data_IF_899160056488
#
_entry.id   IF_899160056488
#
_cell.length_a   1.000
_cell.length_b   1.000
_cell.length_c   1.000
_cell.angle_alpha   90.00
_cell.angle_beta   90.00
_cell.angle_gamma   90.00
#
_symmetry.space_group_name_H-M   'P 1'
#
loop_
_entity.id
_entity.type
_entity.pdbx_description
1 polymer ?
#
# COMPACT_ATOMS: atom_id res chain seq x y z
N UNK A 1 -10.13 22.15 -12.63
CA UNK A 1 -9.08 21.32 -13.58
C UNK A 1 -9.31 19.96 -13.25
N UNK A 2 -9.33 19.22 -14.50
CA UNK A 2 -9.32 17.54 -14.15
C UNK A 2 -8.43 17.02 -13.78
N UNK A 3 -7.50 17.14 -14.23
CA UNK A 3 -5.73 16.75 -13.67
C UNK A 3 -5.45 16.96 -11.88
N UNK A 4 -6.32 18.52 -11.64
CA UNK A 4 -5.90 18.80 -10.52
C UNK A 4 -7.31 17.78 -9.44
N UNK A 5 -7.92 17.49 -9.98
CA UNK A 5 -9.26 16.30 -8.92
C UNK A 5 -8.26 14.93 -9.21
N UNK A 6 -7.52 14.41 -9.97
CA UNK A 6 -6.98 13.50 -9.70
C UNK A 6 -6.04 13.09 -8.43
N UNK A 7 -5.65 13.89 -7.80
CA UNK A 7 -4.43 14.45 -7.21
C UNK A 7 -4.78 14.78 -5.46
N UNK A 8 -5.81 16.09 -5.80
CA UNK A 8 -6.52 16.46 -4.62
C UNK A 8 -7.99 16.29 -4.08
N UNK A 9 -8.31 15.97 -3.15
CA UNK A 9 -9.48 15.57 -2.65
C UNK A 9 -10.73 17.00 -3.14
N UNK A 10 -11.99 16.58 -2.99
CA UNK A 10 -12.57 17.65 -3.36
C UNK A 10 -13.79 17.28 -2.77
N UNK A 11 -15.00 18.10 -2.70
CA UNK A 11 -16.03 17.79 -1.83
C UNK A 11 -16.97 17.52 -2.51
N UNK A 12 -17.12 17.03 -4.03
CA UNK A 12 -17.87 16.72 -4.95
C UNK A 12 -17.52 15.29 -5.47
N UNK A 13 -16.47 14.34 -4.27
CA UNK A 13 -16.19 13.18 -4.10
C UNK A 13 -17.55 12.49 -3.62
N UNK A 14 -17.97 13.20 -2.86
CA UNK A 14 -19.13 12.76 -1.50
C UNK A 14 -20.21 13.50 -2.34
N UNK A 15 -21.46 12.49 -2.07
CA UNK A 15 -22.41 13.17 -2.55
C UNK A 15 -22.99 14.57 -1.38
N UNK A 16 -24.31 15.29 -2.06
CA UNK A 16 -24.17 16.15 -1.72
C UNK A 16 -24.82 16.13 0.29
N UNK A 17 -26.13 15.20 0.35
CA UNK A 17 -26.23 15.11 1.66
C UNK A 17 -25.44 14.64 2.70
N UNK A 18 -24.43 13.44 2.37
CA UNK A 18 -23.33 13.41 3.05
C UNK A 18 -21.97 14.07 3.32
N UNK A 19 -22.23 14.75 2.44
CA UNK A 19 -21.10 16.27 2.33
C UNK A 19 -21.81 17.28 3.78
N UNK A 20 -22.94 17.75 3.49
CA UNK A 20 -23.71 18.36 4.21
C UNK A 20 -24.00 17.94 5.96
N UNK A 21 -24.33 16.52 5.72
CA UNK A 21 -23.94 16.05 7.24
C UNK A 21 -22.90 15.50 7.43
N UNK A 22 -21.81 15.64 7.41
CA UNK A 22 -20.45 15.60 7.60
C UNK A 22 -20.23 16.59 8.28
N UNK A 23 -20.26 17.98 7.25
CA UNK A 23 -19.62 19.23 7.38
C UNK A 23 -20.68 19.44 8.64
N UNK A 24 -21.79 19.66 8.94
CA UNK A 24 -22.72 19.83 10.44
C UNK A 24 -22.43 19.11 11.54
N UNK A 25 -21.45 17.89 12.09
CA UNK A 25 -21.07 17.22 12.67
C UNK A 25 -19.70 17.51 12.96
N UNK A 26 -18.85 18.00 12.17
CA UNK A 26 -17.59 18.52 12.17
C UNK A 26 -17.45 19.90 12.95
N UNK A 27 -18.61 21.06 11.91
CA UNK A 27 -18.55 22.09 12.46
C UNK A 27 -19.49 23.13 13.63
N UNK A 28 -20.34 21.67 13.92
CA UNK A 28 -21.23 22.72 14.92
C UNK A 28 -21.68 21.32 16.02
N UNK A 29 -21.55 20.35 15.92
CA UNK A 29 -21.97 19.38 16.82
C UNK A 29 -20.41 18.62 17.58
N UNK A 30 -19.54 18.72 16.53
CA UNK A 30 -18.29 18.04 17.12
C UNK A 30 -18.18 17.10 17.54
N UNK A 31 -19.13 15.89 17.69
CA UNK A 31 -18.96 14.91 18.10
C UNK A 31 -18.14 13.78 17.37
N UNK A 32 -16.91 13.54 17.83
CA UNK A 32 -15.97 12.25 17.26
C UNK A 32 -16.42 11.23 16.88
N UNK A 33 -17.44 10.58 18.03
CA UNK A 33 -17.88 9.09 17.85
C UNK A 33 -18.85 9.25 16.54
N UNK A 34 -20.32 10.37 16.13
CA UNK A 34 -20.73 10.38 15.11
C UNK A 34 -20.12 10.58 13.67
N UNK A 35 -19.25 11.52 13.75
CA UNK A 35 -18.05 11.92 12.53
C UNK A 35 -17.21 10.73 11.96
N UNK A 36 -16.97 9.87 13.08
CA UNK A 36 -16.24 8.31 13.11
C UNK A 36 -17.46 7.46 12.04
N UNK A 37 -18.43 7.26 12.46
CA UNK A 37 -19.41 6.31 12.16
C UNK A 37 -20.01 6.92 10.78
N UNK A 38 -20.20 8.55 10.86
CA UNK A 38 -20.56 8.56 9.22
C UNK A 38 -19.23 8.60 8.30
N UNK A 39 -18.08 9.39 8.68
CA UNK A 39 -16.82 8.65 7.60
C UNK A 39 -17.08 6.98 7.18
N UNK A 40 -17.02 6.21 8.71
CA UNK A 40 -17.28 4.59 8.08
C UNK A 40 -18.34 4.42 7.57
N UNK A 41 -19.67 4.64 7.09
CA UNK A 41 -20.58 4.55 6.36
C UNK A 41 -20.35 5.12 4.90
N UNK A 42 -19.92 6.29 4.61
CA UNK A 42 -19.33 6.83 3.59
C UNK A 42 -18.28 5.67 3.04
N UNK A 43 -17.25 5.42 3.47
CA UNK A 43 -15.98 4.21 3.08
C UNK A 43 -16.83 3.43 2.66
N UNK A 44 -17.89 2.58 3.43
CA UNK A 44 -18.57 1.39 2.98
C UNK A 44 -18.97 1.06 1.39
N UNK A 45 -19.76 2.57 1.83
CA UNK A 45 -20.50 2.57 0.45
C UNK A 45 -19.48 2.49 -0.55
N UNK A 46 -18.02 3.61 -0.31
CA UNK A 46 -17.44 3.45 -1.79
C UNK A 46 -16.60 2.10 -2.45
N UNK A 47 -17.63 1.06 -1.31
CA UNK A 47 -16.59 -0.36 -2.15
C UNK A 47 -15.23 -0.58 -1.51
N UNK A 48 -14.80 -0.25 -0.07
CA UNK A 48 -13.27 -0.85 0.53
C UNK A 48 -13.01 -1.95 -0.16
N UNK A 49 -13.54 -2.82 -0.97
CA UNK A 49 -13.17 -3.67 -1.11
C UNK A 49 -13.48 -4.38 -2.48
N UNK A 50 -12.60 -3.81 -3.56
CA UNK A 50 -13.15 -3.85 -5.14
C UNK A 50 -12.50 -5.23 -5.16
N UNK A 51 -12.97 -6.60 -6.16
CA UNK A 51 -12.26 -7.16 -7.06
C UNK A 51 -11.44 -8.02 -5.85
N UNK A 52 -12.24 -7.97 -4.54
CA UNK A 52 -11.92 -8.68 -3.56
C UNK A 52 -10.45 -9.17 -3.72
N UNK A 53 -9.63 -7.72 -3.05
CA UNK A 53 -8.24 -7.38 -3.10
C UNK A 53 -7.47 -8.14 -2.22
N UNK A 54 -7.87 -8.89 -0.85
CA UNK A 54 -7.53 -9.23 0.44
C UNK A 54 -7.88 -10.78 0.35
N UNK A 55 -8.52 -11.17 -0.82
CA UNK A 55 -8.36 -13.07 -0.86
C UNK A 55 -8.04 -13.33 -1.97
N UNK A 56 -8.70 -12.72 -3.31
CA UNK A 56 -8.26 -13.31 -4.29
C UNK A 56 -6.47 -12.87 -5.17
N UNK A 57 -6.51 -13.76 -5.50
CA UNK A 57 -4.58 -13.86 -5.81
C UNK A 57 -3.88 -13.96 -4.88
N UNK A 58 -4.13 -14.10 -3.25
CA UNK A 58 -3.67 -14.74 -2.21
C UNK A 58 -2.96 -16.05 -2.34
N UNK A 59 -1.89 -16.47 -2.64
CA UNK A 59 -1.20 -17.46 -2.24
C UNK A 59 -0.96 -17.99 -0.80
N UNK A 60 -1.37 -19.22 -1.29
CA UNK A 60 -1.53 -20.12 0.30
C UNK A 60 -0.37 -21.09 0.62
N UNK A 61 -0.02 -21.24 2.05
CA UNK A 61 0.98 -22.62 1.89
C UNK A 61 -0.04 -23.20 3.54
N UNK A 62 -0.12 -24.48 2.83
CA UNK A 62 -0.64 -25.72 4.33
C UNK A 62 -2.00 -24.84 4.44
N UNK A 63 -2.71 -24.31 3.21
CA UNK A 63 -4.07 -24.35 3.64
C UNK A 63 -4.23 -22.57 4.35
N UNK A 64 -3.08 -22.05 4.77
CA UNK A 64 -3.05 -20.90 5.51
C UNK A 64 -2.91 -19.55 4.12
N UNK A 65 -3.30 -18.80 4.01
CA UNK A 65 -3.22 -17.71 3.43
C UNK A 65 -2.42 -16.63 3.90
N UNK A 66 -1.10 -16.78 2.78
CA UNK A 66 0.23 -15.67 3.55
C UNK A 66 -0.56 -14.04 2.78
N UNK A 67 -0.58 -13.29 4.22
CA UNK A 67 -0.91 -11.99 4.00
C UNK A 67 0.37 -11.54 4.03
N UNK A 68 -0.34 -10.35 2.57
CA UNK A 68 1.05 -9.38 2.30
C UNK A 68 1.53 -9.88 1.04
N UNK A 69 0.76 -10.92 0.59
CA UNK A 69 1.24 -11.42 -0.90
C UNK A 69 0.48 -11.10 -1.84
N UNK A 70 0.65 -11.21 -2.99
CA UNK A 70 -0.54 -11.31 -4.04
C UNK A 70 0.12 -11.85 -5.43
N UNK A 71 0.06 -13.17 -6.25
CA UNK A 71 0.44 -13.84 -7.07
C UNK A 71 -0.64 -14.33 -7.98
N UNK A 72 -0.84 -12.97 -8.90
CA UNK A 72 -1.67 -13.25 -9.74
C UNK A 72 -1.16 -13.68 -11.34
N UNK A 73 0.26 -13.35 -11.83
CA UNK A 73 1.01 -13.29 -12.91
C UNK A 73 1.92 -14.50 -13.12
N UNK A 74 2.27 -15.48 -13.61
CA UNK A 74 2.99 -16.40 -13.00
C UNK A 74 4.53 -16.00 -13.33
N UNK A 75 5.41 -14.45 -13.32
CA UNK A 75 6.15 -14.30 -13.35
C UNK A 75 6.36 -13.30 -12.30
N UNK A 76 5.59 -12.52 -11.38
CA UNK A 76 5.31 -11.44 -10.59
C UNK A 76 4.62 -11.97 -9.34
N UNK A 77 5.52 -11.14 -8.29
CA UNK A 77 4.48 -11.30 -7.24
C UNK A 77 4.65 -10.14 -6.55
N UNK A 78 3.09 -9.60 -5.59
CA UNK A 78 3.16 -8.05 -5.01
C UNK A 78 3.67 -8.54 -3.48
N UNK A 79 4.72 -7.50 -3.11
CA UNK A 79 4.68 -7.47 -1.65
C UNK A 79 4.25 -6.63 -1.20
N UNK A 80 3.19 -6.82 0.60
CA UNK A 80 2.88 -5.30 1.14
C UNK A 80 3.70 -5.53 2.24
N UNK A 81 4.82 -4.80 2.21
CA UNK A 81 5.56 -4.48 3.67
C UNK A 81 4.35 -3.84 4.72
N UNK A 82 3.82 -3.97 5.92
CA UNK A 82 3.37 -3.19 7.11
C UNK A 82 4.00 -1.98 7.15
N UNK A 83 4.95 -1.59 6.89
CA UNK A 83 6.09 -0.29 7.35
C UNK A 83 5.73 0.40 6.29
N UNK A 84 5.64 -0.30 4.87
CA UNK A 84 4.97 0.48 3.61
C UNK A 84 3.60 0.85 3.51
N UNK A 85 2.50 0.21 3.95
CA UNK A 85 1.79 0.70 4.39
C UNK A 85 0.83 2.17 4.48
N UNK A 86 1.82 3.32 4.20
CA UNK A 86 1.55 4.67 4.43
C UNK A 86 1.49 5.34 3.59
N UNK A 87 0.61 6.04 2.62
CA UNK A 87 0.81 7.26 1.18
C UNK A 87 0.90 8.39 1.80
N UNK A 88 1.87 9.23 1.07
CA UNK A 88 2.29 10.81 1.03
C UNK A 88 1.63 11.06 -0.62
N UNK A 89 1.53 10.37 -0.98
CA UNK A 89 0.33 10.93 -2.23
C UNK A 89 -0.95 10.87 -2.32
N UNK A 90 -1.66 11.69 -2.56
CA UNK A 90 -3.63 11.39 -2.83
C UNK A 90 -3.77 11.04 -4.05
N UNK A 91 -3.91 9.90 -4.35
CA UNK A 91 -4.17 9.40 -5.90
C UNK A 91 -5.61 8.82 -5.61
N UNK A 92 -6.53 10.01 -6.07
CA UNK A 92 -7.98 9.99 -5.85
C UNK A 92 -8.42 8.44 -6.80
N UNK A 93 -7.91 7.90 -7.81
CA UNK A 93 -8.38 6.61 -8.03
C UNK A 93 -7.90 5.52 -7.16
N UNK A 94 -6.93 5.47 -6.35
CA UNK A 94 -6.46 5.00 -5.27
C UNK A 94 -7.40 3.20 -5.28
N UNK A 95 -7.69 2.37 -5.66
CA UNK A 95 -8.35 1.19 -5.08
C UNK A 95 -7.90 0.80 -3.70
N UNK A 96 -6.74 0.62 -3.18
CA UNK A 96 -6.41 0.49 -1.93
C UNK A 96 -6.54 1.24 -0.64
N UNK A 97 -7.04 2.96 -0.99
CA UNK A 97 -7.04 3.55 0.02
C UNK A 97 -7.52 2.71 1.30
N UNK A 98 -8.37 1.86 1.07
CA UNK A 98 -8.78 1.16 2.28
C UNK A 98 -7.90 1.00 3.66
N UNK A 99 -6.59 0.33 3.08
CA UNK A 99 -5.35 -0.56 3.84
C UNK A 99 -5.05 0.90 4.41
N UNK A 100 -4.76 2.01 4.44
CA UNK A 100 -4.18 2.97 5.00
C UNK A 100 -4.88 4.32 5.74
N UNK A 101 -6.15 3.89 5.97
CA UNK A 101 -7.40 5.12 6.43
C UNK A 101 -7.85 4.66 7.65
N UNK A 102 -7.20 3.47 8.07
CA UNK A 102 -7.29 2.93 10.00
C UNK A 102 -8.69 2.39 9.49
N UNK A 103 -8.96 1.02 8.66
CA UNK A 103 -9.76 -0.03 8.35
C UNK A 103 -9.09 -1.06 8.44
N UNK A 104 -9.19 -1.58 9.81
CA UNK A 104 -8.06 -2.51 10.61
C UNK A 104 -8.69 -3.88 9.84
N UNK A 105 -9.75 -4.14 9.63
CA UNK A 105 -9.84 -5.31 8.82
C UNK A 105 -9.79 -5.27 7.21
N UNK A 106 -9.21 -4.15 6.72
CA UNK A 106 -8.98 -4.31 5.33
C UNK A 106 -7.21 -4.08 5.73
N UNK A 107 -6.65 -4.27 6.40
CA UNK A 107 -5.30 -4.67 6.38
C UNK A 107 -4.86 -5.39 5.85
N UNK A 108 -4.10 -5.49 4.47
CA UNK A 108 -3.33 -6.32 4.01
C UNK A 108 -1.50 -6.34 4.02
N UNK A 109 -1.37 -6.70 4.75
CA UNK A 109 0.61 -6.72 4.95
C UNK A 109 1.13 -7.90 5.51
N UNK A 110 2.74 -7.77 5.45
CA UNK A 110 3.27 -8.88 5.93
C UNK A 110 4.08 -8.16 6.53
N UNK A 111 4.73 -8.43 7.82
CA UNK A 111 6.09 -7.69 9.02
C UNK A 111 7.18 -8.25 8.64
N UNK A 112 7.43 -9.27 7.51
CA UNK A 112 8.48 -10.00 7.55
C UNK A 112 8.22 -9.97 6.22
N UNK A 113 9.81 -10.45 5.47
CA UNK A 113 10.05 -11.75 4.61
C UNK A 113 10.16 -13.00 4.30
N UNK A 114 10.40 -13.50 5.62
CA UNK A 114 10.36 -14.91 5.88
C UNK A 114 9.33 -16.25 5.14
N UNK A 115 8.03 -15.70 5.10
CA UNK A 115 7.03 -16.14 4.27
C UNK A 115 7.24 -16.10 2.71
N UNK A 116 7.46 -14.41 2.35
CA UNK A 116 7.97 -14.39 1.07
C UNK A 116 9.08 -15.85 0.13
N UNK A 117 9.95 -15.43 1.21
CA UNK A 117 11.56 -16.05 0.66
C UNK A 117 11.30 -17.55 0.38
N UNK A 118 10.61 -18.18 1.28
CA UNK A 118 9.87 -19.32 1.49
C UNK A 118 9.16 -19.61 0.49
N UNK A 119 8.15 -18.92 -0.12
CA UNK A 119 7.63 -18.92 -0.76
C UNK A 119 7.73 -18.95 -2.63
N UNK A 120 9.03 -18.02 -3.04
CA UNK A 120 9.48 -17.61 -3.78
C UNK A 120 10.81 -19.18 -4.29
N UNK A 121 11.58 -20.17 -3.11
CA UNK A 121 12.24 -20.96 -3.01
C UNK A 121 11.22 -21.87 -3.85
N UNK A 122 10.07 -22.36 -4.05
CA UNK A 122 9.21 -23.20 -4.32
C UNK A 122 8.80 -22.61 -5.25
N UNK A 123 8.85 -21.79 -6.32
CA UNK A 123 8.36 -20.79 -7.29
C UNK A 123 9.38 -20.98 -8.08
N UNK A 124 10.04 -21.43 -8.74
CA UNK A 124 11.19 -20.42 -9.79
C UNK A 124 10.92 -20.02 -11.16
N UNK A 125 9.26 -20.17 -11.60
CA UNK A 125 8.97 -19.26 -12.00
C UNK A 125 8.55 -17.40 -12.00
N UNK A 126 8.64 -17.11 -10.75
CA UNK A 126 8.39 -15.77 -10.34
C UNK A 126 9.98 -15.18 -10.78
N UNK A 127 10.08 -14.48 -11.49
CA UNK A 127 11.11 -13.56 -11.78
C UNK A 127 11.27 -12.42 -11.37
N UNK A 128 10.12 -11.62 -10.97
CA UNK A 128 10.23 -10.59 -10.44
C UNK A 128 8.84 -10.05 -9.11
N UNK A 129 9.37 -9.62 -8.28
CA UNK A 129 8.92 -8.98 -6.65
C UNK A 129 9.20 -7.77 -6.74
N UNK A 130 7.40 -7.31 -6.72
CA UNK A 130 7.02 -5.71 -6.54
C UNK A 130 6.52 -5.54 -5.47
N UNK A 131 7.44 -5.00 -4.69
CA UNK A 131 7.09 -4.83 -3.45
C UNK A 131 5.98 -2.84 -3.52
N UNK A 132 5.44 -2.60 -2.92
CA UNK A 132 4.11 -1.31 -2.77
C UNK A 132 3.31 -1.61 -1.79
N UNK A 133 2.04 -0.87 -2.01
CA UNK A 133 1.37 -0.96 -1.13
C UNK A 133 0.53 0.45 -0.80
N UNK A 134 0.95 0.99 0.19
CA UNK A 134 0.66 2.20 0.40
C UNK A 134 1.68 3.22 -0.34
N UNK A 135 2.67 3.57 -0.21
CA UNK A 135 3.98 3.81 -0.64
C UNK A 135 5.48 3.38 -0.22
N UNK A 136 5.77 2.23 -0.51
CA UNK A 136 7.20 1.91 -0.02
C UNK A 136 8.69 2.51 0.15
N UNK A 137 8.41 3.42 -0.66
CA UNK A 137 9.76 4.66 -0.06
C UNK A 137 9.26 5.64 1.25
N UNK A 138 8.04 5.56 1.65
CA UNK A 138 7.73 6.17 2.92
C UNK A 138 8.55 5.47 4.17
N UNK A 139 9.07 4.22 4.02
CA UNK A 139 10.12 3.51 4.64
C UNK A 139 11.60 3.93 5.23
N UNK A 140 12.10 4.74 6.16
CA UNK A 140 13.64 4.63 5.48
C UNK A 140 14.42 3.94 5.44
N UNK A 141 15.88 3.64 4.93
CA UNK A 141 16.49 3.31 3.96
C UNK A 141 16.93 1.95 4.45
N UNK A 142 17.08 1.77 5.82
CA UNK A 142 17.15 0.54 7.06
C UNK A 142 15.95 -0.47 6.76
N UNK A 143 15.01 0.68 6.79
CA UNK A 143 13.53 -0.27 7.35
C UNK A 143 13.44 -1.15 5.45
N UNK A 144 13.47 -0.62 4.34
CA UNK A 144 13.53 -0.84 3.27
C UNK A 144 14.49 -1.75 2.34
N UNK A 145 15.79 -2.02 3.76
CA UNK A 145 17.25 -2.79 3.44
C UNK A 145 16.00 -4.22 3.86
N UNK A 146 15.97 -3.92 5.15
CA UNK A 146 15.53 -5.24 5.54
C UNK A 146 14.07 -6.49 5.11
N UNK A 147 13.53 -5.19 4.12
CA UNK A 147 13.13 -6.18 3.01
C UNK A 147 13.72 -6.59 1.84
N UNK A 148 14.49 -6.03 1.32
CA UNK A 148 15.20 -6.25 0.05
C UNK A 148 16.09 -7.25 -0.35
N UNK A 149 16.98 -7.17 1.27
CA UNK A 149 18.08 -8.31 1.44
C UNK A 149 18.24 -9.54 1.25
N UNK A 150 16.90 -10.02 1.75
CA UNK A 150 16.08 -11.52 2.12
C UNK A 150 16.11 -11.63 0.56
N UNK A 151 15.70 -11.11 -0.40
CA UNK A 151 15.39 -11.23 -1.77
C UNK A 151 16.36 -11.30 -3.10
N UNK A 152 18.08 -10.97 -2.30
CA UNK A 152 19.10 -10.94 -3.11
C UNK A 152 20.25 -12.48 -2.38
N UNK A 153 19.55 -13.10 -1.72
CA UNK A 153 19.68 -14.54 -1.22
C UNK A 153 20.79 -14.97 -2.63
N UNK A 154 21.63 -16.31 -2.53
CA UNK A 154 21.77 -16.80 -3.75
C UNK A 154 20.74 -17.93 -3.96
N UNK A 155 19.98 -18.74 -3.03
CA UNK A 155 18.77 -19.42 -3.61
C UNK A 155 17.94 -18.84 -4.13
N UNK A 156 17.60 -17.46 -4.39
CA UNK A 156 16.79 -16.66 -5.00
C UNK A 156 17.34 -15.76 -6.04
N UNK A 157 18.47 -16.37 -7.14
CA UNK A 157 19.10 -15.91 -8.24
C UNK A 157 18.01 -15.96 -9.35
N UNK A 158 16.90 -16.78 -9.11
CA UNK A 158 15.90 -16.46 -10.30
C UNK A 158 15.17 -15.46 -10.07
N UNK A 159 15.03 -14.28 -9.37
CA UNK A 159 14.19 -13.53 -9.25
C UNK A 159 15.49 -12.67 -9.88
N UNK A 160 14.98 -11.92 -11.10
CA UNK A 160 16.33 -10.99 -11.96
C UNK A 160 15.19 -9.51 -11.44
N UNK A 161 14.24 -9.02 -11.36
CA UNK A 161 13.78 -8.12 -11.05
C UNK A 161 12.94 -7.90 -9.57
N UNK A 162 13.72 -6.74 -8.43
CA UNK A 162 12.70 -6.19 -7.12
C UNK A 162 12.56 -4.72 -7.79
N UNK A 163 11.10 -4.74 -7.41
CA UNK A 163 10.53 -3.42 -8.21
C UNK A 163 10.13 -2.76 -6.80
N UNK A 164 9.92 -1.37 -7.29
CA UNK A 164 9.39 -0.38 -5.70
C UNK A 164 8.23 0.63 -6.59
N UNK A 165 6.95 0.16 -6.31
CA UNK A 165 5.56 1.14 -6.90
C UNK A 165 5.32 2.20 -5.83
N UNK A 166 5.80 3.09 -6.65
CA UNK A 166 6.02 4.55 -5.60
C UNK A 166 5.63 6.27 -6.45
N UNK A 167 4.92 6.65 -5.65
CA UNK A 167 4.46 8.20 -6.24
C UNK A 167 5.96 9.20 -5.60
N UNK A 168 6.92 8.87 -4.45
CA UNK A 168 7.93 9.66 -4.05
C UNK A 168 8.68 10.44 -5.38
N UNK A 169 9.01 9.88 -6.19
CA UNK A 169 9.56 10.85 -7.34
C UNK A 169 9.00 12.00 -7.53
N UNK A 170 7.72 11.87 -7.82
CA UNK A 170 6.89 13.02 -8.10
C UNK A 170 6.24 14.01 -7.49
N UNK A 171 6.30 13.42 -5.91
CA UNK A 171 5.70 13.81 -4.95
C UNK A 171 6.60 14.19 -3.56
N UNK A 172 7.39 13.83 -3.41
CA UNK A 172 8.45 13.91 -2.42
C UNK A 172 10.05 13.57 -3.05
N UNK A 173 10.03 14.08 -3.90
CA UNK A 173 11.77 14.26 -4.65
C UNK A 173 12.55 14.44 -3.52
N UNK A 174 12.47 14.98 -2.41
CA UNK A 174 13.36 15.64 -1.48
C UNK A 174 14.10 14.31 -0.35
N UNK A 175 12.73 13.16 -1.03
CA UNK A 175 13.37 11.67 -0.34
C UNK A 175 14.72 11.13 -1.02
N UNK A 176 15.17 11.66 -2.42
CA UNK A 176 16.02 11.07 -3.48
C UNK A 176 17.43 12.09 -2.94
N UNK A 177 17.33 13.55 -2.74
CA UNK A 177 18.66 14.26 -3.09
C UNK A 177 18.72 15.10 -1.38
N UNK A 178 17.53 14.54 -0.11
CA UNK A 178 18.26 16.10 1.00
C UNK A 178 17.65 15.06 2.24
N UNK A 179 16.90 14.15 1.98
CA UNK A 179 16.21 13.31 3.45
C UNK A 179 17.35 13.29 4.26
N UNK A 180 17.78 12.68 5.33
CA UNK A 180 18.57 12.52 6.42
C UNK A 180 19.18 11.26 5.88
N UNK A 181 18.56 10.17 5.00
CA UNK A 181 19.56 8.72 4.79
C UNK A 181 19.36 9.05 2.97
N UNK A 182 18.98 10.22 2.37
CA UNK A 182 19.29 9.78 0.83
C UNK A 182 20.41 9.29 0.56
N UNK A 183 21.53 9.83 0.53
CA UNK A 183 22.66 9.33 0.30
C UNK A 183 22.95 7.44 0.38
N UNK A 184 21.92 7.21 1.42
CA UNK A 184 22.23 5.60 1.88
C UNK A 184 20.92 4.72 0.83
N UNK A 185 19.71 5.20 0.38
CA UNK A 185 18.91 5.20 -0.58
C UNK A 185 19.25 4.49 -1.54
N UNK A 186 20.64 6.12 -2.20
CA UNK A 186 20.98 5.79 -3.68
C UNK A 186 22.05 4.82 -3.74
N UNK A 187 22.60 4.55 -2.47
CA UNK A 187 23.56 2.82 -2.22
C UNK A 187 22.60 1.94 -2.48
N UNK A 188 21.52 1.99 -2.06
CA UNK A 188 20.51 0.52 -2.14
C UNK A 188 20.18 0.29 -3.77
N UNK A 189 20.40 1.01 -4.48
CA UNK A 189 20.04 1.21 -5.55
C UNK A 189 20.95 0.56 -6.57
#
# INVERSE_FOLDING_TARGET
>A
DPIYRLVFPHRDMLHADEYEALRDLVLFKKDDAAIAKQVHAIRMRMNPHPAGQMTHNVPRVNDAPLKGLQHKYKETVLFFPSSGQTCHAYCTFCFRWPQFVGMDDMKFDARETTELVAYLKTHPDVTDVLITGGDPLIMNTRSLTEFIEPLLAPELAHIQNIRLGTKSVAYWPQRFVSDKDSDDLMRLF
#
